data_IF_192409856131
#
_entry.id   IF_192409856131
#
_cell.length_a   1.000
_cell.length_b   1.000
_cell.length_c   1.000
_cell.angle_alpha   90.00
_cell.angle_beta   90.00
_cell.angle_gamma   90.00
#
_symmetry.space_group_name_H-M   'P 1'
#
loop_
_entity.id
_entity.type
_entity.pdbx_description
1 polymer ?
#
# COMPACT_ATOMS: atom_id res chain seq x y z
N UNK A 1 -5.76 38.89 23.90
CA UNK A 1 -5.37 38.59 22.65
C UNK A 1 -4.68 37.50 22.33
N UNK A 2 -4.62 36.45 23.62
CA UNK A 2 -3.27 35.45 23.97
C UNK A 2 -3.80 34.14 23.70
N UNK A 3 -4.82 34.19 23.71
CA UNK A 3 -5.19 32.38 24.34
C UNK A 3 -5.98 31.67 22.78
N UNK A 4 -5.96 32.21 21.56
CA UNK A 4 -6.82 32.24 20.37
C UNK A 4 -5.73 31.11 19.57
N UNK A 5 -4.16 31.41 19.98
CA UNK A 5 -3.38 30.66 19.41
C UNK A 5 -3.07 29.22 19.46
N UNK A 6 -3.03 28.84 20.75
CA UNK A 6 -3.27 27.61 21.49
C UNK A 6 -4.42 26.76 20.65
N UNK A 7 -5.07 27.19 20.51
CA UNK A 7 -6.40 26.13 19.52
C UNK A 7 -6.21 25.90 18.18
N UNK A 8 -5.51 26.74 17.26
CA UNK A 8 -4.96 26.41 16.08
C UNK A 8 -4.31 25.35 16.19
N UNK A 9 -2.92 25.52 17.20
CA UNK A 9 -1.42 24.70 17.14
C UNK A 9 -2.04 23.32 17.66
N UNK A 10 -3.19 22.99 18.18
CA UNK A 10 -4.31 21.91 18.62
C UNK A 10 -4.27 20.83 17.17
N UNK A 11 -5.13 21.91 17.01
CA UNK A 11 -5.71 20.70 15.67
C UNK A 11 -4.64 20.53 14.05
N UNK A 12 -3.49 21.21 14.26
CA UNK A 12 -2.15 21.00 13.45
C UNK A 12 -1.78 19.63 13.70
N UNK A 13 -1.48 19.31 14.61
CA UNK A 13 -1.07 17.71 15.27
C UNK A 13 -2.32 16.29 15.13
N UNK A 14 -3.10 16.80 15.15
CA UNK A 14 -4.43 16.01 15.20
C UNK A 14 -4.22 15.20 13.31
N UNK A 15 -4.35 16.63 12.59
CA UNK A 15 -4.07 16.21 10.60
C UNK A 15 -2.30 15.64 10.11
N UNK A 16 -1.64 16.11 11.02
CA UNK A 16 -0.40 14.90 10.86
C UNK A 16 -0.70 13.45 11.40
N UNK A 17 -1.44 13.15 12.40
CA UNK A 17 -1.50 12.12 12.35
C UNK A 17 -2.28 10.61 11.88
N UNK A 18 -3.00 11.26 11.27
CA UNK A 18 -3.74 10.59 10.26
C UNK A 18 -3.28 10.43 9.10
N UNK A 19 -2.00 11.26 8.53
CA UNK A 19 -1.47 11.30 7.16
C UNK A 19 -0.54 9.94 7.44
N UNK A 20 0.02 9.84 8.35
CA UNK A 20 0.95 8.74 9.08
C UNK A 20 0.38 7.06 8.82
N UNK A 21 -0.78 7.22 8.13
CA UNK A 21 -1.44 5.85 7.70
C UNK A 21 -0.26 4.85 6.60
N UNK A 22 0.45 4.43 7.20
CA UNK A 22 1.28 3.65 6.62
C UNK A 22 0.70 2.56 5.72
N UNK A 23 0.53 2.71 4.40
CA UNK A 23 0.15 2.09 3.70
C UNK A 23 0.45 0.61 3.22
N UNK A 24 -0.79 0.07 3.92
CA UNK A 24 0.11 -1.68 4.27
C UNK A 24 0.52 -2.03 3.55
N UNK A 25 1.78 -2.24 3.25
CA UNK A 25 2.49 -2.57 2.38
C UNK A 25 2.11 -3.92 2.12
N UNK A 26 1.71 -3.85 0.07
CA UNK A 26 0.65 -5.21 -0.30
C UNK A 26 1.77 -6.35 0.07
N UNK A 27 1.15 -7.56 0.72
CA UNK A 27 2.05 -9.17 0.60
C UNK A 27 1.84 -9.50 -1.10
N UNK A 28 3.35 -9.20 -1.32
CA UNK A 28 2.72 -9.89 -2.83
C UNK A 28 3.70 -11.02 -2.77
N UNK A 29 2.80 -12.03 -3.73
CA UNK A 29 2.67 -13.47 -3.43
C UNK A 29 4.02 -13.57 -5.04
N UNK A 30 4.43 -14.81 -4.61
CA UNK A 30 5.36 -15.10 -5.46
C UNK A 30 4.74 -15.67 -6.86
N UNK A 31 4.95 -15.40 -8.30
CA UNK A 31 3.79 -15.82 -9.49
C UNK A 31 4.66 -17.65 -9.66
N UNK A 32 3.20 -18.55 -10.15
CA UNK A 32 3.73 -19.95 -10.56
C UNK A 32 3.97 -19.71 -11.86
N UNK A 33 4.92 -20.73 -12.55
CA UNK A 33 5.42 -20.70 -13.60
C UNK A 33 5.37 -21.74 -13.94
N UNK A 34 4.27 -21.94 -15.14
CA UNK A 34 4.33 -23.03 -16.10
C UNK A 34 5.95 -23.79 -16.68
N UNK A 35 5.60 -24.55 -17.01
CA UNK A 35 7.24 -25.27 -17.74
C UNK A 35 7.54 -24.70 -19.03
N UNK A 36 7.08 -23.87 -19.54
CA UNK A 36 6.87 -22.60 -20.49
C UNK A 36 7.76 -21.82 -20.18
N UNK A 37 7.23 -21.30 -18.80
CA UNK A 37 8.07 -19.59 -18.11
C UNK A 37 6.41 -18.85 -18.39
N UNK A 38 5.33 -19.18 -18.31
CA UNK A 38 4.41 -18.42 -18.13
C UNK A 38 4.03 -18.26 -16.69
N UNK A 39 3.91 -16.48 -16.78
CA UNK A 39 3.14 -16.67 -14.98
C UNK A 39 1.86 -16.92 -15.00
N UNK A 40 1.60 -17.01 -13.63
CA UNK A 40 -0.30 -17.15 -13.13
C UNK A 40 0.09 -16.84 -11.70
N UNK A 41 -1.08 -16.50 -11.26
CA UNK A 41 -1.33 -16.33 -9.77
C UNK A 41 -2.42 -17.02 -9.54
N UNK A 42 -2.32 -17.17 -8.29
CA UNK A 42 -4.01 -17.34 -7.87
C UNK A 42 -5.34 -16.99 -7.74
N UNK A 43 -6.11 -17.46 -7.25
CA UNK A 43 -7.69 -16.69 -7.34
C UNK A 43 -7.64 -15.91 -6.44
N UNK A 44 -7.98 -14.64 -6.56
CA UNK A 44 -7.89 -13.47 -5.91
C UNK A 44 -6.63 -12.38 -5.66
N UNK A 45 -5.86 -13.15 -6.97
CA UNK A 45 -4.85 -11.90 -6.97
C UNK A 45 -4.44 -11.97 -8.85
N UNK A 46 -3.83 -11.01 -9.33
CA UNK A 46 -3.35 -10.80 -10.55
C UNK A 46 -1.67 -10.31 -9.94
N UNK A 47 -1.49 -10.69 -11.88
CA UNK A 47 0.04 -10.08 -12.15
C UNK A 47 -0.01 -8.77 -12.10
N UNK A 48 0.91 -8.70 -11.39
CA UNK A 48 1.94 -6.92 -11.47
C UNK A 48 3.09 -7.19 -11.65
N UNK A 49 3.51 -6.05 -11.88
CA UNK A 49 5.07 -5.45 -11.79
C UNK A 49 5.29 -4.58 -10.74
N UNK A 50 6.47 -4.93 -9.70
CA UNK A 50 6.90 -3.55 -9.04
C UNK A 50 7.36 -2.73 -9.87
N UNK A 51 7.72 -1.66 -8.44
CA UNK A 51 8.73 -0.74 -9.34
C UNK A 51 10.03 -0.72 -9.28
N UNK A 52 10.90 -2.11 -8.79
CA UNK A 52 11.98 -2.50 -8.80
C UNK A 52 12.01 -3.62 -9.74
N UNK A 53 10.79 -3.79 -10.71
CA UNK A 53 10.68 -4.36 -11.69
C UNK A 53 10.76 -5.93 -11.46
N UNK A 54 10.26 -6.45 -10.99
CA UNK A 54 9.71 -7.74 -9.73
C UNK A 54 8.17 -8.34 -10.51
N UNK A 55 7.97 -9.43 -11.41
CA UNK A 55 6.61 -10.06 -11.54
C UNK A 55 6.17 -10.32 -10.19
N UNK A 56 4.94 -9.91 -9.82
CA UNK A 56 4.39 -10.46 -8.71
C UNK A 56 2.95 -10.78 -9.29
N UNK A 57 2.60 -11.53 -7.86
CA UNK A 57 0.76 -11.94 -7.75
C UNK A 57 0.52 -10.75 -7.00
N UNK A 58 -0.33 -9.74 -6.81
CA UNK A 58 -0.76 -8.65 -6.08
C UNK A 58 -2.52 -8.63 -5.67
N UNK A 59 -2.99 -8.78 -4.64
CA UNK A 59 -3.72 -9.01 -4.16
C UNK A 59 -5.08 -8.20 -5.11
N UNK A 60 -6.45 -8.62 -5.30
CA UNK A 60 -7.26 -7.86 -6.01
C UNK A 60 -8.17 -7.26 -4.94
N UNK A 61 -7.73 -6.12 -4.62
CA UNK A 61 -8.55 -5.41 -3.99
C UNK A 61 -10.32 -5.55 -4.57
N UNK A 62 -10.92 -6.18 -3.66
CA UNK A 62 -12.38 -5.76 -3.60
C UNK A 62 -12.49 -4.80 -3.14
#
# INVERSE_FOLDING_TARGET
>A
MKLKFAAAAAFGLILTACGQQEEPTPVYVQPDYDKYGTPSCSAGYELATTEAGQTVCNPVSQ
#
